data_IF_496931131958
#
_entry.id   IF_496931131958
#
_cell.length_a   1.000
_cell.length_b   1.000
_cell.length_c   1.000
_cell.angle_alpha   90.00
_cell.angle_beta   90.00
_cell.angle_gamma   90.00
#
_symmetry.space_group_name_H-M   'P 1'
#
loop_
_entity.id
_entity.type
_entity.pdbx_description
1 polymer ?
#
# COMPACT_ATOMS: atom_id res chain seq x y z
N UNK A 1 8.18 -8.08 28.84
CA UNK A 1 8.28 -7.58 28.01
C UNK A 1 9.10 -8.85 27.07
N UNK A 2 9.12 -8.54 25.30
CA UNK A 2 9.62 -9.72 24.60
C UNK A 2 10.31 -8.85 23.24
N UNK A 3 11.28 -9.66 23.03
CA UNK A 3 12.09 -8.65 21.86
C UNK A 3 12.29 -9.57 20.90
N UNK A 4 11.64 -8.82 19.61
CA UNK A 4 11.88 -9.99 18.34
C UNK A 4 12.01 -9.24 17.25
N UNK A 5 12.76 -9.68 16.53
CA UNK A 5 12.89 -9.11 14.93
C UNK A 5 11.87 -9.72 14.26
N UNK A 6 11.22 -10.96 14.25
CA UNK A 6 10.14 -10.87 13.95
C UNK A 6 8.56 -10.28 14.08
N UNK A 7 8.14 -9.73 12.85
CA UNK A 7 7.01 -9.09 12.85
C UNK A 7 5.65 -9.48 12.72
N UNK A 8 5.68 -10.66 12.60
CA UNK A 8 4.41 -11.68 12.46
C UNK A 8 4.34 -11.99 14.14
N UNK A 9 5.14 -12.73 14.94
CA UNK A 9 4.70 -12.48 16.21
C UNK A 9 4.97 -11.16 16.80
N UNK A 10 5.20 -10.21 16.92
CA UNK A 10 5.12 -8.98 17.49
C UNK A 10 3.16 -8.51 16.89
N UNK A 11 2.93 -8.73 15.62
CA UNK A 11 1.64 -8.67 15.37
C UNK A 11 0.35 -9.21 16.10
N UNK A 12 0.63 -10.63 16.29
CA UNK A 12 -0.25 -11.79 16.77
C UNK A 12 0.17 -11.82 18.32
N UNK A 13 1.15 -12.02 19.18
CA UNK A 13 1.10 -11.76 20.64
C UNK A 13 1.07 -10.90 21.48
N UNK A 14 1.25 -9.69 20.80
CA UNK A 14 1.41 -8.53 21.77
C UNK A 14 0.51 -7.66 21.87
N UNK A 15 -0.19 -6.81 22.80
CA UNK A 15 -0.56 -6.48 22.95
C UNK A 15 -0.63 -4.45 22.93
N UNK A 16 0.84 -4.66 23.07
CA UNK A 16 1.48 -3.11 22.51
C UNK A 16 2.45 -3.38 21.89
N UNK A 17 3.17 -2.96 20.79
CA UNK A 17 4.32 -2.83 19.69
C UNK A 17 5.26 -1.52 20.12
N UNK A 18 6.25 -1.96 20.59
CA UNK A 18 7.31 -0.94 20.83
C UNK A 18 8.30 -0.79 19.36
N UNK A 19 8.53 -0.10 18.40
CA UNK A 19 9.45 -0.26 17.24
C UNK A 19 10.88 0.29 17.40
N UNK A 20 11.69 0.15 17.78
CA UNK A 20 12.73 0.98 17.57
C UNK A 20 14.01 0.89 16.59
N UNK A 21 14.84 2.19 15.87
CA UNK A 21 15.36 2.04 15.21
C UNK A 21 16.37 2.77 15.23
N UNK A 22 18.15 2.21 15.02
CA UNK A 22 18.90 2.70 15.87
C UNK A 22 19.19 3.35 17.15
N UNK A 23 18.43 2.62 18.10
CA UNK A 23 18.47 2.68 19.38
C UNK A 23 17.29 4.14 19.77
N UNK A 24 16.86 4.67 18.12
CA UNK A 24 15.70 5.47 18.74
C UNK A 24 13.82 4.59 18.92
N UNK A 25 13.31 5.12 19.82
CA UNK A 25 12.10 4.89 19.36
C UNK A 25 10.99 5.63 18.70
N UNK A 26 10.53 4.60 17.42
CA UNK A 26 9.83 5.22 16.69
C UNK A 26 8.50 5.15 16.42
N UNK A 27 8.20 4.32 17.27
CA UNK A 27 6.35 4.31 17.85
C UNK A 27 5.95 3.24 18.49
N UNK A 28 5.46 3.48 19.33
CA UNK A 28 4.62 2.65 20.43
C UNK A 28 3.32 2.52 20.51
N UNK A 29 2.51 1.81 19.94
CA UNK A 29 0.98 1.16 19.79
C UNK A 29 0.64 0.05 19.87
N UNK A 30 -0.76 -0.35 19.49
CA UNK A 30 -1.40 -1.29 19.64
C UNK A 30 -0.92 -1.87 18.38
N UNK A 31 -1.27 -3.27 17.84
CA UNK A 31 -0.36 -4.01 16.78
C UNK A 31 -1.53 -3.34 15.30
N UNK A 32 -2.89 -3.13 15.37
CA UNK A 32 -3.75 -2.15 14.79
C UNK A 32 -3.10 -1.02 14.14
N UNK A 33 -2.61 -0.30 15.32
CA UNK A 33 -2.48 1.53 15.16
C UNK A 33 -0.79 1.35 14.21
N UNK A 34 -0.09 0.27 14.54
CA UNK A 34 1.28 0.53 14.07
C UNK A 34 1.05 -0.03 12.95
N UNK A 35 0.29 -1.03 12.16
CA UNK A 35 0.00 -1.69 10.98
C UNK A 35 -0.88 -0.29 10.16
N UNK A 36 -1.59 -0.03 10.44
CA UNK A 36 -2.51 0.90 9.62
C UNK A 36 -2.46 2.48 9.98
N UNK A 37 -1.61 2.84 10.97
CA UNK A 37 -1.24 3.95 11.05
C UNK A 37 0.33 4.13 11.39
N UNK A 38 1.41 3.83 10.57
CA UNK A 38 2.93 3.98 10.97
C UNK A 38 3.08 5.98 10.85
N UNK A 39 4.02 5.54 12.42
CA UNK A 39 4.59 6.89 12.29
C UNK A 39 5.17 7.58 11.37
N UNK A 40 6.07 6.92 10.45
CA UNK A 40 6.95 7.48 9.18
C UNK A 40 6.85 5.72 8.70
N UNK A 41 8.23 6.41 7.31
CA UNK A 41 8.31 5.44 6.27
C UNK A 41 9.46 4.22 7.21
N UNK A 42 9.87 4.50 7.52
CA UNK A 42 10.70 3.35 8.87
C UNK A 42 9.55 1.79 9.22
N UNK A 43 8.56 2.65 9.94
CA UNK A 43 7.65 1.96 10.58
C UNK A 43 7.12 1.22 9.55
N UNK A 44 6.33 1.81 8.59
CA UNK A 44 5.38 1.17 7.28
C UNK A 44 6.41 -0.12 6.58
N UNK A 45 7.96 -0.04 6.64
CA UNK A 45 8.35 -0.79 5.92
C UNK A 45 8.88 -1.86 6.69
N UNK A 46 9.33 -1.60 8.02
CA UNK A 46 9.42 -2.44 8.74
C UNK A 46 8.37 -3.31 9.38
N UNK A 47 7.20 -2.55 9.39
CA UNK A 47 5.80 -3.85 9.91
C UNK A 47 5.05 -4.02 8.52
N UNK A 48 5.45 -5.65 7.71
CA UNK A 48 4.97 -5.83 6.76
C UNK A 48 5.32 -5.22 5.53
N UNK A 49 4.76 -6.09 4.39
CA UNK A 49 5.07 -5.47 2.98
C UNK A 49 4.47 -4.48 2.79
N UNK A 50 5.11 -3.76 2.11
CA UNK A 50 4.58 -2.33 1.57
C UNK A 50 5.29 -1.70 0.30
N UNK A 51 4.37 -1.17 -0.74
CA UNK A 51 5.65 -0.19 -1.39
C UNK A 51 5.02 1.27 -1.35
N UNK A 52 5.78 2.10 -1.11
CA UNK A 52 5.73 3.62 -0.82
C UNK A 52 5.61 4.68 -2.04
N UNK A 53 4.61 5.31 -2.31
CA UNK A 53 5.30 6.61 -3.57
C UNK A 53 4.91 7.01 -3.66
N UNK A 54 5.97 8.32 -3.70
CA UNK A 54 6.01 9.63 -3.53
C UNK A 54 4.83 10.45 -3.86
N UNK A 55 4.30 11.38 -3.32
CA UNK A 55 3.36 12.82 -3.30
C UNK A 55 4.05 13.79 -4.28
N UNK A 56 3.20 14.20 -5.32
CA UNK A 56 3.44 15.72 -5.36
C UNK A 56 2.53 16.39 -4.75
N UNK A 57 2.35 17.48 -4.16
CA UNK A 57 1.49 18.61 -3.47
C UNK A 57 1.36 19.74 -4.74
N UNK A 58 0.57 19.76 -4.96
CA UNK A 58 -0.13 20.65 -6.26
C UNK A 58 -0.62 21.98 -5.65
N UNK A 59 -1.79 22.65 -6.19
CA UNK A 59 -2.12 23.71 -5.68
C UNK A 59 -3.26 23.22 -4.52
N UNK A 60 -4.02 24.24 -3.83
CA UNK A 60 -5.32 23.80 -2.98
C UNK A 60 -4.96 22.51 -2.01
N UNK A 61 -3.27 21.85 -1.54
CA UNK A 61 -3.05 21.30 -0.90
C UNK A 61 -3.53 19.72 -1.57
N UNK A 62 -3.78 19.50 -2.36
CA UNK A 62 -4.37 18.29 -3.39
C UNK A 62 -2.73 17.25 -3.27
N UNK A 63 -2.67 15.91 -2.62
CA UNK A 63 -1.54 15.39 -3.69
C UNK A 63 -2.09 14.33 -4.49
N UNK A 64 -0.75 14.35 -5.25
CA UNK A 64 -1.21 13.29 -6.70
C UNK A 64 0.32 12.54 -6.98
N UNK A 65 -0.22 11.50 -6.98
CA UNK A 65 0.68 10.39 -7.33
C UNK A 65 0.57 10.22 -8.95
N UNK A 66 1.59 11.22 -10.15
CA UNK A 66 1.12 10.98 -11.23
C UNK A 66 -0.05 11.84 -11.34
N UNK A 67 -1.18 11.47 -12.15
CA UNK A 67 -2.22 12.15 -12.52
C UNK A 67 -3.35 11.44 -11.65
N UNK A 68 -3.57 10.82 -10.54
CA UNK A 68 -3.96 10.12 -9.89
C UNK A 68 -4.24 11.52 -8.67
N UNK A 69 -4.97 12.06 -8.30
CA UNK A 69 -5.25 12.53 -7.01
C UNK A 69 -5.79 11.31 -6.32
N UNK A 70 -4.79 11.59 -4.78
CA UNK A 70 -4.74 10.73 -4.14
C UNK A 70 -5.75 11.75 -2.60
N UNK A 71 -5.52 12.04 -2.33
CA UNK A 71 -6.06 13.14 -0.87
C UNK A 71 -5.87 14.40 -0.89
N UNK A 72 -6.20 14.95 -0.02
CA UNK A 72 -5.59 16.75 0.01
C UNK A 72 -5.44 16.63 1.71
N UNK A 73 -4.18 17.40 2.02
CA UNK A 73 -3.90 17.70 3.81
C UNK A 73 -4.21 18.77 3.99
N UNK A 74 -4.18 19.14 4.89
CA UNK A 74 -3.91 21.03 5.44
C UNK A 74 -3.16 22.05 5.12
N UNK A 75 -3.76 23.12 5.28
CA UNK A 75 -2.43 23.98 5.02
C UNK A 75 -1.64 24.08 5.43
N UNK A 76 -1.39 23.63 6.80
CA UNK A 76 0.17 23.63 7.68
C UNK A 76 0.75 22.89 7.41
N UNK A 77 0.62 21.74 6.89
CA UNK A 77 1.26 20.51 6.06
C UNK A 77 1.63 20.80 4.62
N UNK A 78 1.27 21.64 3.90
CA UNK A 78 1.09 21.53 2.46
C UNK A 78 2.93 21.38 1.62
N UNK A 79 4.05 22.06 3.09
CA UNK A 79 5.09 21.98 2.56
C UNK A 79 5.78 20.75 3.03
N UNK A 80 5.18 19.75 3.44
CA UNK A 80 5.90 18.62 3.66
C UNK A 80 5.61 17.69 2.63
N UNK A 81 7.00 17.00 2.08
CA UNK A 81 6.77 15.80 1.39
C UNK A 81 6.19 14.52 2.05
N UNK A 82 4.94 14.25 1.15
CA UNK A 82 4.24 12.90 1.61
C UNK A 82 4.62 11.86 0.71
N UNK A 83 4.07 10.53 1.43
CA UNK A 83 3.76 9.02 0.33
C UNK A 83 2.82 8.37 1.29
N UNK A 84 2.18 8.04 0.14
CA UNK A 84 0.87 6.88 -0.25
C UNK A 84 2.33 5.60 0.16
N UNK A 85 1.57 5.00 1.53
CA UNK A 85 1.77 3.58 1.79
C UNK A 85 1.05 2.60 0.98
N UNK A 86 1.36 1.71 0.42
CA UNK A 86 0.41 0.79 -0.79
C UNK A 86 0.44 -0.77 0.12
N UNK A 87 0.28 -1.79 0.71
CA UNK A 87 -0.13 -2.45 0.79
C UNK A 87 -1.01 -3.81 0.01
N UNK A 88 -0.31 -4.78 -0.18
CA UNK A 88 -0.60 -6.00 -1.35
C UNK A 88 -2.14 -6.20 -1.31
N UNK A 89 -2.14 -6.60 -0.09
CA UNK A 89 -3.79 -7.07 0.56
C UNK A 89 -4.73 -5.80 0.20
N UNK A 90 -4.76 -4.49 0.06
CA UNK A 90 -4.87 -3.75 0.00
C UNK A 90 -5.95 -3.33 -1.18
N UNK A 91 -5.13 -3.80 -2.35
CA UNK A 91 -5.45 -3.74 -3.88
C UNK A 91 -6.09 -5.01 -4.18
N UNK A 92 -6.56 -4.72 -5.07
CA UNK A 92 -7.60 -5.58 -5.96
C UNK A 92 -7.63 -5.31 -7.23
N UNK A 93 -7.66 -5.90 -8.45
CA UNK A 93 -7.56 -5.88 -9.31
C UNK A 93 -8.88 -5.80 -9.84
N UNK A 94 -9.21 -4.95 -10.90
CA UNK A 94 -10.25 -4.02 -11.42
C UNK A 94 -10.60 -4.96 -12.49
N UNK A 95 -12.41 -5.39 -12.80
CA UNK A 95 -13.03 -5.53 -13.92
C UNK A 95 -13.55 -4.10 -14.61
N UNK A 96 -13.44 -3.88 -15.85
CA UNK A 96 -14.25 -2.77 -16.36
C UNK A 96 -15.58 -2.59 -16.13
N UNK A 97 -15.79 -3.56 -15.26
CA UNK A 97 -17.63 -3.53 -14.97
C UNK A 97 -17.80 -2.72 -13.43
N UNK A 98 -16.30 -2.69 -12.82
CA UNK A 98 -16.82 -2.59 -11.20
C UNK A 98 -15.73 -1.07 -11.33
N UNK A 99 -15.30 0.23 -12.24
CA UNK A 99 -14.68 1.10 -11.94
C UNK A 99 -15.37 1.88 -10.88
N UNK A 100 -15.43 2.38 -9.93
CA UNK A 100 -15.84 4.00 -9.53
C UNK A 100 -14.64 4.56 -8.82
N UNK A 101 -14.33 5.14 -9.31
CA UNK A 101 -13.10 6.04 -9.19
C UNK A 101 -13.26 7.41 -8.00
N UNK A 102 -14.57 7.20 -7.42
CA UNK A 102 -14.85 8.16 -6.33
C UNK A 102 -14.68 7.64 -5.01
N UNK A 103 -14.71 6.03 -5.38
CA UNK A 103 -14.54 5.53 -4.23
C UNK A 103 -13.06 4.83 -4.17
N UNK A 104 -12.65 4.68 -5.73
CA UNK A 104 -11.19 3.91 -5.39
C UNK A 104 -9.70 4.67 -5.89
N UNK A 105 -9.11 4.78 -5.51
CA UNK A 105 -7.75 5.23 -6.40
C UNK A 105 -7.28 3.65 -7.59
N UNK A 106 -6.78 4.49 -8.61
CA UNK A 106 -6.92 3.17 -10.11
C UNK A 106 -5.71 3.25 -10.19
N UNK A 107 -4.93 2.52 -10.06
CA UNK A 107 -3.76 2.20 -10.97
C UNK A 107 -3.89 1.74 -12.45
N UNK A 108 -3.39 2.21 -13.68
CA UNK A 108 -3.25 1.38 -14.77
C UNK A 108 -1.69 0.52 -14.86
N UNK A 109 -1.38 -0.02 -14.84
CA UNK A 109 -0.31 -0.89 -15.21
C UNK A 109 0.04 -2.01 -16.40
N UNK A 110 1.28 -2.64 -16.57
CA UNK A 110 1.35 -3.59 -17.04
C UNK A 110 2.26 -4.87 -15.76
N UNK A 111 1.34 -5.65 -16.10
CA UNK A 111 1.92 -7.38 -15.65
C UNK A 111 3.51 -7.82 -15.77
N UNK A 112 4.31 -7.49 -14.69
CA UNK A 112 5.60 -8.09 -15.25
C UNK A 112 5.72 -9.75 -14.21
N UNK A 113 4.88 -9.66 -13.70
CA UNK A 113 4.80 -11.43 -12.93
C UNK A 113 3.75 -11.63 -12.72
N UNK A 114 2.64 -12.81 -12.63
CA UNK A 114 2.21 -13.24 -12.20
C UNK A 114 2.38 -14.99 -11.62
N UNK A 115 1.99 -15.53 -10.51
CA UNK A 115 2.29 -16.56 -9.59
C UNK A 115 1.11 -16.66 -8.82
N UNK A 116 0.45 -17.97 -9.33
CA UNK A 116 -0.22 -18.87 -8.83
C UNK A 116 0.44 -19.61 -7.61
N UNK A 117 -0.38 -19.79 -6.60
CA UNK A 117 0.04 -19.71 -4.95
C UNK A 117 -0.81 -21.15 -4.15
N UNK A 118 -2.10 -21.61 -5.35
CA UNK A 118 -2.93 -22.46 -4.60
C UNK A 118 -4.02 -21.30 -4.73
N UNK A 119 -4.48 -21.25 -3.11
CA UNK A 119 -5.86 -20.47 -2.67
C UNK A 119 -5.52 -18.83 -2.49
N UNK A 120 -3.99 -18.54 -3.13
CA UNK A 120 -3.88 -16.85 -3.57
C UNK A 120 -3.04 -17.06 -5.15
N UNK A 121 -2.92 -15.84 -5.59
CA UNK A 121 -1.99 -14.98 -6.16
C UNK A 121 -1.44 -13.96 -5.95
N UNK A 122 -0.47 -13.57 -6.68
CA UNK A 122 -0.10 -12.67 -6.27
C UNK A 122 0.58 -12.31 -7.70
N UNK A 123 0.25 -10.62 -8.05
CA UNK A 123 0.92 -10.04 -9.48
C UNK A 123 1.92 -9.19 -9.14
N UNK A 124 2.91 -8.75 -10.18
CA UNK A 124 3.40 -7.39 -9.82
C UNK A 124 3.34 -6.67 -11.29
N UNK A 125 3.07 -5.51 -11.28
CA UNK A 125 2.46 -4.67 -11.97
C UNK A 125 3.24 -3.57 -11.81
N UNK A 126 4.17 -2.89 -13.05
CA UNK A 126 4.23 -1.86 -13.41
C UNK A 126 3.79 -0.96 -13.64
N UNK A 127 3.87 0.54 -12.86
CA UNK A 127 2.64 1.40 -12.95
C UNK A 127 2.95 2.73 -13.20
N UNK A 128 4.82 2.81 -13.55
CA UNK A 128 5.27 3.86 -14.36
C UNK A 128 6.80 3.10 -13.98
N UNK A 129 7.82 4.05 -14.80
CA UNK A 129 9.32 3.62 -15.18
C UNK A 129 9.90 3.23 -14.33
N UNK A 130 9.30 3.65 -12.79
CA UNK A 130 10.06 3.51 -11.63
C UNK A 130 9.55 3.04 -10.44
N UNK A 131 8.18 2.65 -10.68
CA UNK A 131 7.46 2.63 -9.30
C UNK A 131 6.56 1.07 -9.98
N UNK A 132 6.49 -0.44 -9.15
CA UNK A 132 6.13 -1.44 -9.22
C UNK A 132 4.54 -1.58 -7.93
N UNK A 133 3.75 -2.20 -8.31
CA UNK A 133 2.73 -2.29 -7.09
C UNK A 133 3.02 -4.17 -6.76
N UNK A 134 2.46 -4.31 -5.98
CA UNK A 134 2.35 -5.85 -6.08
C UNK A 134 1.01 -6.19 -5.41
N UNK A 135 0.16 -6.92 -6.07
CA UNK A 135 -1.19 -7.30 -5.30
C UNK A 135 -1.15 -8.72 -5.05
N UNK A 136 -2.13 -9.11 -4.08
CA UNK A 136 -2.51 -10.59 -3.26
C UNK A 136 -4.15 -10.50 -4.00
N UNK A 137 -4.66 -11.29 -4.10
CA UNK A 137 -5.98 -12.43 -4.39
C UNK A 137 -6.09 -13.05 -4.45
N UNK A 138 -7.71 -13.86 -4.18
CA UNK A 138 -7.97 -15.02 -3.81
C UNK A 138 -8.07 -15.88 -5.31
N UNK A 139 -8.17 -17.26 -5.79
CA UNK A 139 -7.50 -17.71 -6.90
C UNK A 139 -9.06 -18.88 -7.39
N UNK A 140 -10.47 -18.05 -6.63
CA UNK A 140 -11.95 -18.46 -6.63
C UNK A 140 -12.03 -18.35 -8.28
N UNK A 141 -13.07 -18.70 -9.15
CA UNK A 141 -13.66 -18.85 -10.23
C UNK A 141 -13.53 -17.73 -10.53
N UNK A 142 -14.16 -16.56 -9.84
CA UNK A 142 -14.28 -14.95 -10.07
C UNK A 142 -12.95 -14.47 -10.50
N UNK A 143 -11.79 -15.13 -9.70
CA UNK A 143 -10.46 -14.17 -9.61
C UNK A 143 -9.79 -14.69 -10.51
N UNK A 144 -10.03 -15.97 -11.48
CA UNK A 144 -8.46 -16.58 -12.20
C UNK A 144 -8.35 -15.93 -13.25
N UNK A 145 -9.43 -14.64 -13.84
CA UNK A 145 -9.49 -14.06 -14.89
C UNK A 145 -8.22 -12.84 -15.21
N UNK A 146 -7.72 -12.81 -13.34
CA UNK A 146 -6.63 -11.52 -13.49
C UNK A 146 -5.22 -12.51 -13.25
N UNK A 147 -5.17 -13.74 -13.49
CA UNK A 147 -3.94 -14.29 -13.70
C UNK A 147 -3.50 -14.52 -15.35
N UNK A 148 -3.44 -13.08 -15.26
CA UNK A 148 -2.48 -12.10 -16.54
C UNK A 148 -0.97 -12.84 -16.92
N UNK A 149 -0.78 -13.10 -18.22
CA UNK A 149 0.67 -13.36 -18.55
C UNK A 149 1.29 -11.77 -18.35
N UNK A 150 2.96 -12.37 -18.10
CA UNK A 150 3.68 -10.69 -18.45
C UNK A 150 3.42 -10.33 -20.08
N UNK A 151 3.54 -8.54 -19.50
CA UNK A 151 3.07 -7.65 -20.83
C UNK A 151 1.45 -7.00 -20.86
N UNK A 152 0.78 -8.04 -20.11
CA UNK A 152 -0.55 -7.95 -20.15
C UNK A 152 -1.20 -6.78 -19.43
N UNK A 153 -2.04 -6.27 -19.66
CA UNK A 153 -2.63 -4.48 -18.69
C UNK A 153 -3.35 -4.86 -17.56
N UNK A 154 -3.08 -4.47 -16.73
CA UNK A 154 -3.83 -4.78 -15.08
C UNK A 154 -4.24 -3.41 -14.44
N UNK A 155 -5.41 -3.29 -14.50
CA UNK A 155 -5.75 -2.13 -13.61
C UNK A 155 -5.90 -2.92 -11.95
N UNK A 156 -5.18 -1.51 -11.12
CA UNK A 156 -5.59 -1.89 -9.99
C UNK A 156 -6.11 -1.26 -8.68
N UNK A 157 -7.02 -1.51 -7.75
CA UNK A 157 -8.37 -0.74 -6.99
C UNK A 157 -7.47 -0.52 -5.78
N UNK A 158 -7.49 1.02 -5.15
CA UNK A 158 -7.43 0.76 -3.99
C UNK A 158 -8.71 1.65 -3.19
N UNK A 159 -9.54 1.19 -2.10
CA UNK A 159 -10.19 1.82 -1.84
C UNK A 159 -9.64 3.02 -1.63
N UNK A 160 -10.42 4.41 -1.36
CA UNK A 160 -10.13 5.97 -0.10
C UNK A 160 -9.83 5.38 0.76
N UNK A 161 -10.73 4.77 1.74
CA UNK A 161 -10.99 4.28 3.32
C UNK A 161 -9.75 3.83 3.66
N UNK A 162 -8.92 2.90 2.67
CA UNK A 162 -7.53 2.51 2.93
C UNK A 162 -6.07 3.56 2.85
N UNK A 163 -6.59 4.42 2.68
CA UNK A 163 -5.07 5.26 1.91
C UNK A 163 -4.57 5.17 3.45
N UNK A 164 -3.44 4.94 3.20
CA UNK A 164 -2.07 5.29 4.47
C UNK A 164 -0.96 6.90 4.22
N UNK A 165 -1.40 7.89 4.40
CA UNK A 165 -0.71 8.91 4.06
C UNK A 165 0.49 8.93 5.20
N UNK A 166 1.81 8.97 4.71
CA UNK A 166 3.09 9.19 6.26
C UNK A 166 3.79 10.62 5.43
N UNK A 167 4.57 11.35 5.88
CA UNK A 167 5.70 11.58 5.77
C UNK A 167 6.40 11.74 5.60
N UNK A 168 7.36 11.93 4.41
CA UNK A 168 8.92 11.62 4.04
C UNK A 168 9.98 11.69 5.47
#
# INVERSE_FOLDING_TARGET
VYVTHDQREALTMSDRIAVINHGRLQQVDTPEVIYNQPANSFVADFIGESTMLPLKTEENNQLYFDHILVDSVPDQESSQDWMLVVRPERLFPLSQESIDSDQHLIFKGKVIESVYQGETAFAQVSISEDHQLTVRFGTDASARKFLLEPGDSMELGLNRKDIILIPR
#
